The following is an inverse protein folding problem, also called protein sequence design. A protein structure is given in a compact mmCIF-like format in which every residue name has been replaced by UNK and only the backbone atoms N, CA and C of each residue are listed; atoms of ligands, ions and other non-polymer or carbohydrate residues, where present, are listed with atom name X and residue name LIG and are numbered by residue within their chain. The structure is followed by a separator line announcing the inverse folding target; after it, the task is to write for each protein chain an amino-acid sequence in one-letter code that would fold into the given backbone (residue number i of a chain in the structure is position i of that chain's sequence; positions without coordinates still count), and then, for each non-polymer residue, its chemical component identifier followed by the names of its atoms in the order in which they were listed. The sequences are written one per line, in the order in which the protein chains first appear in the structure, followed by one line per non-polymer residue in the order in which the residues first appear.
data_IF_265956071377
#
_entry.id   IF_265956071377
#
_cell.length_a   1.000
_cell.length_b   1.000
_cell.length_c   1.000
_cell.angle_alpha   90.00
_cell.angle_beta   90.00
_cell.angle_gamma   90.00
#
_symmetry.space_group_name_H-M   'P 1'
#
loop_
_entity.id
_entity.type
_entity.pdbx_description
1 polymer ?
#
# COMPACT_ATOMS: atom_id res chain seq x y z
N UNK A 1 26.36 -10.89 0.57
CA UNK A 1 25.02 -11.29 1.47
C UNK A 1 23.91 -11.49 -0.18
N UNK A 2 23.80 -12.54 0.38
CA UNK A 2 22.48 -12.78 -1.03
C UNK A 2 21.08 -12.51 0.53
N UNK A 3 20.57 -11.62 0.18
CA UNK A 3 19.64 -11.52 0.75
C UNK A 3 18.32 -12.56 0.81
N UNK A 4 18.61 -13.25 1.22
CA UNK A 4 17.19 -13.95 1.59
C UNK A 4 15.55 -13.55 2.26
N UNK A 5 15.45 -12.19 0.69
CA UNK A 5 13.84 -11.89 1.13
C UNK A 5 13.27 -13.16 0.98
N UNK A 6 12.87 -13.44 2.33
CA UNK A 6 11.04 -14.45 1.87
C UNK A 6 10.31 -13.55 1.26
N UNK A 7 10.30 -13.84 0.12
CA UNK A 7 9.40 -12.65 -1.13
C UNK A 7 8.78 -13.89 -0.76
N UNK A 8 6.93 -13.84 -0.38
CA UNK A 8 6.03 -14.72 -0.62
C UNK A 8 5.63 -14.70 -1.69
N UNK A 9 6.17 -16.26 -2.38
CA UNK A 9 6.06 -16.99 -3.76
C UNK A 9 4.52 -17.22 -3.72
N UNK A 10 3.49 -16.70 -4.16
CA UNK A 10 2.00 -16.92 -4.03
C UNK A 10 2.54 -18.24 -4.78
N UNK A 11 2.30 -19.60 -4.49
CA UNK A 11 2.26 -20.90 -5.03
C UNK A 11 0.97 -20.25 -6.06
N UNK A 12 1.73 -20.63 -7.37
CA UNK A 12 0.39 -20.81 -8.67
C UNK A 12 -1.00 -21.73 -8.27
N UNK A 13 -0.82 -22.59 -7.44
CA UNK A 13 -1.48 -23.95 -7.35
C UNK A 13 -2.66 -23.43 -6.41
N UNK A 14 -2.39 -22.11 -5.51
CA UNK A 14 -3.22 -22.11 -4.08
C UNK A 14 -3.72 -20.47 -4.46
N UNK A 15 -3.43 -19.80 -5.71
CA UNK A 15 -3.52 -18.72 -5.90
C UNK A 15 -4.97 -18.60 -6.08
N UNK A 16 -5.43 -19.52 -7.56
CA UNK A 16 -6.64 -19.31 -7.72
C UNK A 16 -8.02 -19.68 -6.78
N UNK A 17 -7.68 -20.62 -5.76
CA UNK A 17 -8.75 -21.22 -4.75
C UNK A 17 -8.94 -20.02 -3.90
N UNK A 18 -7.54 -19.48 -3.31
CA UNK A 18 -7.70 -17.96 -2.36
C UNK A 18 -7.90 -17.24 -3.15
N UNK A 19 -8.09 -16.50 -4.34
CA UNK A 19 -8.27 -15.41 -4.84
C UNK A 19 -10.50 -15.23 -5.30
N UNK A 20 -10.58 -17.00 -5.48
CA UNK A 20 -12.27 -17.07 -5.06
C UNK A 20 -12.36 -17.25 -3.83
N UNK A 21 -12.03 -17.66 -2.59
CA UNK A 21 -12.63 -17.84 -1.52
C UNK A 21 -12.36 -16.04 -0.60
N UNK A 22 -11.37 -15.30 -0.78
CA UNK A 22 -10.90 -14.18 -0.55
C UNK A 22 -12.20 -12.71 -1.42
N UNK A 23 -12.19 -13.11 -2.52
CA UNK A 23 -12.71 -11.74 -3.31
C UNK A 23 -13.98 -12.13 -4.49
N UNK A 24 -14.14 -13.30 -3.96
CA UNK A 24 -15.60 -13.74 -4.63
C UNK A 24 -15.44 -14.35 -6.70
N UNK A 25 -16.13 -13.90 -7.60
CA UNK A 25 -16.36 -14.59 -8.89
C UNK A 25 -15.17 -13.41 -9.44
N UNK A 26 -13.79 -15.12 -9.88
CA UNK A 26 -12.91 -14.66 -10.90
C UNK A 26 -13.24 -14.27 -12.37
N UNK A 27 -14.82 -14.18 -12.24
CA UNK A 27 -15.15 -13.80 -13.73
C UNK A 27 -15.15 -11.96 -13.74
N UNK A 28 -15.17 -11.87 -13.12
CA UNK A 28 -15.33 -10.43 -12.72
C UNK A 28 -14.24 -9.38 -12.14
N UNK A 29 -13.89 -8.21 -13.38
CA UNK A 29 -12.85 -7.10 -13.01
C UNK A 29 -12.65 -6.81 -11.56
N UNK A 30 -13.64 -6.69 -11.19
CA UNK A 30 -13.43 -5.67 -9.05
C UNK A 30 -12.69 -7.13 -9.21
N UNK A 31 -12.89 -8.23 -9.12
CA UNK A 31 -12.24 -9.14 -7.99
C UNK A 31 -10.55 -9.49 -8.06
N UNK A 32 -10.59 -9.52 -9.47
CA UNK A 32 -8.89 -9.32 -10.23
C UNK A 32 -8.03 -7.81 -9.14
N UNK A 33 -8.76 -6.56 -9.37
CA UNK A 33 -8.64 -5.63 -8.69
C UNK A 33 -8.33 -5.48 -7.88
N UNK A 34 -9.20 -6.19 -6.53
CA UNK A 34 -9.17 -6.29 -5.22
C UNK A 34 -8.04 -7.46 -4.89
N UNK A 35 -7.80 -8.68 -5.42
CA UNK A 35 -6.61 -9.63 -5.12
C UNK A 35 -5.73 -8.72 -5.92
N UNK A 36 -5.26 -8.07 -6.70
CA UNK A 36 -3.97 -7.04 -7.16
C UNK A 36 -3.75 -6.67 -5.78
N UNK A 37 -4.61 -5.24 -5.19
CA UNK A 37 -3.96 -4.92 -4.68
C UNK A 37 -3.45 -5.31 -3.36
N UNK A 38 -4.58 -6.42 -2.91
CA UNK A 38 -4.07 -6.89 -1.50
C UNK A 38 -2.66 -7.66 -1.61
N UNK A 39 -2.42 -8.31 -2.55
CA UNK A 39 -1.09 -9.06 -3.09
C UNK A 39 0.16 -8.27 -3.22
N UNK A 40 -0.15 -6.92 -4.11
CA UNK A 40 0.48 -5.94 -3.92
C UNK A 40 0.90 -5.27 -2.66
N UNK A 41 0.06 -5.01 -1.85
CA UNK A 41 0.35 -4.63 -0.45
C UNK A 41 0.92 -5.58 0.61
N UNK A 42 1.08 -6.91 0.29
CA UNK A 42 2.06 -7.80 0.83
C UNK A 42 3.17 -7.97 0.60
N UNK A 43 3.27 -7.74 -0.22
CA UNK A 43 4.50 -7.88 -1.31
C UNK A 43 5.30 -6.61 -0.83
N UNK A 44 4.85 -5.41 -1.10
CA UNK A 44 5.30 -4.17 -0.96
C UNK A 44 6.10 -4.47 0.98
N UNK A 45 4.99 -4.68 1.81
CA UNK A 45 5.16 -5.05 3.09
C UNK A 45 6.45 -5.92 3.49
N UNK A 46 6.88 -7.05 2.43
CA UNK A 46 7.42 -7.57 2.84
C UNK A 46 8.95 -7.43 2.61
N UNK A 47 8.64 -6.54 0.91
CA UNK A 47 10.50 -6.09 0.44
C UNK A 47 11.04 -4.65 1.48
N UNK A 48 10.03 -3.96 1.45
CA UNK A 48 10.03 -2.62 1.76
C UNK A 48 11.18 -2.44 2.61
N UNK A 49 12.31 -2.39 3.29
CA UNK A 49 13.35 -1.90 4.04
C UNK A 49 13.53 -0.17 4.69
N UNK A 50 13.14 0.50 3.97
CA UNK A 50 13.22 2.12 4.68
C UNK A 50 12.05 2.91 3.55
N UNK A 51 11.61 3.83 4.32
CA UNK A 51 10.74 5.17 3.90
C UNK A 51 10.63 5.37 2.61
N UNK A 52 11.62 5.83 1.65
CA UNK A 52 12.40 6.57 0.06
C UNK A 52 11.37 5.24 0.02
N UNK A 53 11.73 4.05 -0.35
CA UNK A 53 10.94 2.99 -1.21
C UNK A 53 9.99 3.12 -0.74
N UNK A 54 9.25 3.23 0.71
CA UNK A 54 7.84 2.50 0.58
C UNK A 54 6.98 3.68 -0.12
N UNK A 55 7.53 5.07 0.52
CA UNK A 55 6.79 6.48 -0.40
C UNK A 55 7.08 6.35 -1.49
N UNK A 56 7.82 5.90 -2.65
CA UNK A 56 8.73 5.79 -3.91
C UNK A 56 7.21 5.34 -4.65
N UNK A 57 7.03 3.62 -3.88
CA UNK A 57 6.25 2.87 -4.63
C UNK A 57 5.13 3.04 -4.46
N UNK A 58 4.45 3.63 -3.30
CA UNK A 58 3.24 4.15 -3.04
C UNK A 58 2.75 5.52 -3.16
N UNK A 59 3.62 6.38 -4.69
CA UNK A 59 3.32 7.52 -5.15
C UNK A 59 2.40 7.07 -6.53
N UNK A 60 0.63 7.44 -6.44
CA UNK A 60 -0.06 7.18 -7.77
C UNK A 60 0.24 8.19 -8.22
N UNK A 61 1.12 9.46 -8.41
CA UNK A 61 1.13 10.29 -9.66
C UNK A 61 2.17 9.38 -10.40
N UNK A 62 2.71 8.21 -9.99
CA UNK A 62 3.98 7.29 -11.01
C UNK A 62 3.37 5.61 -11.18
N UNK A 63 1.90 5.91 -11.14
CA UNK A 63 0.90 4.94 -11.21
C UNK A 63 0.07 5.48 -12.71
N UNK A 64 -0.13 4.94 -14.04
CA UNK A 64 -0.47 4.88 -15.17
C UNK A 64 -2.34 5.19 -14.80
N UNK A 65 -2.54 6.33 -15.61
CA UNK A 65 -4.05 6.67 -15.55
C UNK A 65 -5.08 6.25 -15.53
N UNK A 66 -4.92 4.69 -15.96
CA UNK A 66 -6.25 3.64 -16.19
C UNK A 66 -6.38 3.17 -15.10
N UNK A 67 -5.90 3.96 -13.79
CA UNK A 67 -5.82 2.60 -12.52
C UNK A 67 -6.99 3.51 -11.72
N UNK A 68 -7.44 4.84 -11.89
CA UNK A 68 -7.39 5.62 -10.88
C UNK A 68 -8.88 4.43 -9.40
N UNK A 69 -9.78 3.92 -9.51
CA UNK A 69 -9.96 3.11 -8.74
C UNK A 69 -9.09 2.18 -8.45
N UNK A 70 -8.29 1.43 -8.96
CA UNK A 70 -7.32 0.65 -8.41
C UNK A 70 -6.61 1.23 -7.28
N UNK A 71 -6.60 2.24 -7.22
CA UNK A 71 -5.32 3.45 -6.14
C UNK A 71 -5.92 3.14 -4.91
N UNK A 72 -7.45 4.06 -5.05
CA UNK A 72 -7.99 3.51 -3.61
C UNK A 72 -7.91 1.90 -3.12
N UNK A 73 -8.11 0.51 -3.78
CA UNK A 73 -8.15 -0.44 -3.25
C UNK A 73 -6.76 -0.80 -2.63
N UNK A 74 -5.60 -0.66 -3.19
CA UNK A 74 -4.25 -0.16 -2.77
C UNK A 74 -4.12 0.53 -1.57
N UNK A 75 -4.51 1.70 -1.32
CA UNK A 75 -4.67 2.69 -0.19
C UNK A 75 -5.71 1.61 1.04
N UNK A 76 -6.35 0.77 0.57
CA UNK A 76 -7.50 0.15 1.31
C UNK A 76 -6.96 -0.58 1.98
N UNK A 77 -6.29 -1.77 0.97
CA UNK A 77 -5.39 -2.86 1.60
C UNK A 77 -4.10 -2.65 2.72
N UNK A 78 -4.09 -1.46 2.22
CA UNK A 78 -2.18 -1.01 2.67
C UNK A 78 -2.87 -0.66 4.21
N UNK A 79 -4.17 0.24 4.19
CA UNK A 79 -4.98 0.36 5.97
C UNK A 79 -5.54 -0.41 6.65
N UNK A 80 -6.01 -1.58 5.66
CA UNK A 80 -5.76 -2.88 6.70
C UNK A 80 -5.00 -4.02 6.82
N UNK A 81 -3.36 -3.92 6.90
CA UNK A 81 -2.41 -4.51 6.53
C UNK A 81 -1.92 -4.32 7.87
N UNK A 82 -1.52 -5.57 9.15
CA UNK A 82 -1.48 -4.87 10.33
C UNK A 82 0.01 -4.43 10.06
N UNK A 83 0.79 -4.60 9.48
CA UNK A 83 2.00 -3.83 9.78
C UNK A 83 2.34 -2.12 9.20
N UNK A 84 1.34 -2.16 8.49
CA UNK A 84 0.95 -0.32 7.64
C UNK A 84 0.66 0.53 8.90
N UNK A 85 0.38 0.39 9.80
CA UNK A 85 0.09 1.11 10.83
C UNK A 85 1.29 1.22 11.81
N UNK A 86 2.13 1.04 12.09
CA UNK A 86 3.95 1.07 12.62
C UNK A 86 4.29 2.15 10.96
N UNK A 87 4.44 1.09 9.83
CA UNK A 87 5.40 2.02 8.95
C UNK A 87 5.22 3.10 8.32
N UNK A 88 3.55 3.44 8.17
CA UNK A 88 3.31 4.73 7.12
C UNK A 88 4.09 5.57 8.39
N UNK A 89 3.82 5.72 9.84
CA UNK A 89 3.70 6.87 10.38
C UNK A 89 5.76 7.09 10.58
N UNK A 90 6.28 6.04 10.67
CA UNK A 90 7.94 6.14 10.71
C UNK A 90 8.84 6.32 9.49
N UNK A 91 8.25 5.99 8.43
CA UNK A 91 8.32 6.51 6.90
C UNK A 91 8.02 7.86 6.70
N UNK A 92 7.03 8.05 7.14
CA UNK A 92 6.52 9.60 7.44
C UNK A 92 7.27 10.20 8.29
N UNK A 93 7.79 10.38 9.33
CA UNK A 93 8.97 11.18 10.45
C UNK A 93 10.22 11.21 9.34
N UNK A 94 10.46 9.65 8.92
CA UNK A 94 11.58 9.81 7.92
C UNK A 94 12.18 10.57 6.91
N UNK A 95 10.87 10.62 6.85
CA UNK A 95 11.16 11.70 5.05
C UNK A 95 10.52 13.20 5.85
N UNK A 96 10.05 13.46 7.13
CA UNK A 96 10.13 14.96 7.52
C UNK A 96 11.79 15.19 8.04
N UNK A 97 12.01 14.08 8.61
CA UNK A 97 13.36 14.56 9.69
C UNK A 97 14.82 14.96 8.23
N UNK A 98 14.40 14.06 7.06
CA UNK A 98 15.41 14.35 6.05
C UNK A 98 15.06 14.94 4.83
N UNK A 99 14.03 16.57 5.04
CA UNK A 99 13.25 17.50 4.07
C UNK A 99 13.10 16.84 2.94
N UNK A 100 12.50 15.44 2.46
CA UNK A 100 11.94 15.04 1.34
C UNK A 100 10.53 14.34 1.53
N UNK A 101 9.95 15.31 2.39
CA UNK A 101 8.27 15.14 2.55
C UNK A 101 7.49 14.99 1.51
N UNK A 102 8.32 15.60 0.37
CA UNK A 102 7.68 15.44 -1.16
C UNK A 102 7.27 14.32 -1.94
N UNK A 103 7.94 13.52 -1.09
CA UNK A 103 7.78 11.87 -1.91
C UNK A 103 6.60 11.52 -1.31
N UNK A 104 5.94 11.62 -0.12
CA UNK A 104 4.64 11.43 0.83
C UNK A 104 3.38 12.46 -0.19
N UNK A 105 3.82 13.19 -1.39
CA UNK A 105 2.56 13.88 -1.51
C UNK A 105 1.67 13.39 -2.40
N UNK A 106 1.73 12.55 -3.61
CA UNK A 106 1.26 11.69 -3.80
C UNK A 106 0.55 11.23 -2.99
N UNK A 107 0.94 10.42 -2.24
CA UNK A 107 -0.42 9.73 -1.02
C UNK A 107 -0.79 10.26 0.01
N UNK A 108 -0.74 10.75 0.04
CA UNK A 108 -1.25 12.01 0.64
C UNK A 108 -2.29 12.70 0.07
N UNK A 109 -2.46 13.13 -1.12
CA UNK A 109 -3.56 13.66 -1.95
C UNK A 109 -4.40 12.30 -2.18
N UNK A 110 -3.77 11.00 -2.20
CA UNK A 110 -5.32 9.99 -2.58
C UNK A 110 -5.79 9.65 -1.36
N UNK A 111 -5.07 10.17 -0.17
CA UNK A 111 -5.89 9.71 1.26
C UNK A 111 -6.77 10.43 1.78
N UNK A 112 -6.47 12.04 1.17
CA UNK A 112 -7.26 13.06 0.94
C UNK A 112 -8.60 12.58 0.58
N UNK A 113 -8.48 11.85 -0.65
CA UNK A 113 -9.53 11.87 -1.88
C UNK A 113 -10.21 10.38 -1.16
N UNK A 114 -9.70 9.82 -0.90
CA UNK A 114 -10.51 8.53 -0.23
C UNK A 114 -11.88 8.39 0.70
N UNK A 115 -12.87 7.57 0.29
CA UNK A 115 -13.82 7.94 1.32
C UNK A 115 -13.37 7.48 2.87
N UNK A 116 -12.68 7.13 2.93
CA UNK A 116 -11.82 6.67 4.20
C UNK A 116 -10.57 7.86 4.55
N UNK A 117 -10.50 9.06 4.11
CA UNK A 117 -9.61 10.30 4.67
C UNK A 117 -9.72 10.60 5.99
N UNK A 118 -10.86 10.43 6.79
CA UNK A 118 -10.87 11.16 8.08
C UNK A 118 -9.72 9.41 9.21
N UNK A 119 -9.98 8.16 8.46
CA UNK A 119 -8.99 7.20 9.46
C UNK A 119 -7.96 7.61 8.84
N UNK A 120 -7.50 7.89 7.62
CA UNK A 120 -5.45 7.97 7.43
C UNK A 120 -5.26 9.53 7.85
N UNK A 121 -6.33 10.34 8.07
CA UNK A 121 -5.89 11.59 9.10
C UNK A 121 -4.91 11.19 10.29
N UNK A 122 -5.58 10.53 11.27
CA UNK A 122 -5.29 10.53 12.09
C UNK A 122 -3.96 9.98 11.99
N UNK A 123 -3.44 9.18 11.71
CA UNK A 123 -2.10 8.47 11.42
C UNK A 123 -1.20 8.79 10.80
N UNK A 124 -1.24 9.95 10.26
CA UNK A 124 -0.44 11.07 10.27
C UNK A 124 -0.42 12.31 10.63
N UNK A 125 -1.06 12.34 11.01
CA UNK A 125 -1.23 13.26 11.84
C UNK A 125 -0.59 13.20 13.95
N UNK A 126 -0.70 11.95 14.18
CA UNK A 126 0.34 11.24 14.98
C UNK A 126 1.96 11.49 15.06
N UNK A 127 1.93 11.48 13.36
CA UNK A 127 3.45 11.43 13.50
C UNK A 127 3.72 13.24 13.16
N UNK A 128 3.33 13.79 13.41
CA UNK A 128 3.59 15.59 13.58
C UNK A 128 3.63 15.78 14.64
N UNK A 129 2.97 15.35 16.35
CA UNK A 129 3.11 15.85 17.38
C UNK A 129 4.05 15.50 18.07
N UNK A 130 4.85 15.31 18.13
CA UNK A 130 6.32 15.40 18.70
C UNK A 130 7.69 15.82 17.93
#
# INVERSE_FOLDING_TARGET
MLHNSEMVVPQVENFKPEVKRLFGDMRRKVTWEKAFAHFYVQWLMACVGDGDLFFKLMDPERWPDWQKELKFLILEALLAHKDSREMLPNSYRYLRKTNREDLANGFLALARQSRGGAQAAPLLASAGTR
#
